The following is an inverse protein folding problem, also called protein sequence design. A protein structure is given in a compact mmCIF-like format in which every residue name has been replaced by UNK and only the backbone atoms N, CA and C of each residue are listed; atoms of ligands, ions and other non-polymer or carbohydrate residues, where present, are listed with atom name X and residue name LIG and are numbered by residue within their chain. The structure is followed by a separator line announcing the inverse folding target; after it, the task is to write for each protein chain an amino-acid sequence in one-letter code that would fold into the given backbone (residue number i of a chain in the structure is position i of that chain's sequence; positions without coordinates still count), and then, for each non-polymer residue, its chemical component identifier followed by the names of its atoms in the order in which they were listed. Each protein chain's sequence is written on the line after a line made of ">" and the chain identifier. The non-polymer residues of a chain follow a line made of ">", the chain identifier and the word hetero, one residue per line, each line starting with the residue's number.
data_IF_864783783813
#
_entry.id   IF_864783783813
#
_cell.length_a   1.000
_cell.length_b   1.000
_cell.length_c   1.000
_cell.angle_alpha   90.00
_cell.angle_beta   90.00
_cell.angle_gamma   90.00
#
_symmetry.space_group_name_H-M   'P 1'
#
loop_
_entity.id
_entity.type
_entity.pdbx_description
1 polymer ?
#
# COMPACT_ATOMS: atom_id res chain seq x y z
N UNK A 1 21.09 1.59 36.40
CA UNK A 1 19.93 0.54 36.17
C UNK A 1 20.81 -1.10 35.61
N UNK A 2 19.97 -1.90 36.59
CA UNK A 2 20.80 -3.40 36.30
C UNK A 2 21.08 -4.18 35.48
N UNK A 3 22.09 -4.28 34.87
CA UNK A 3 22.29 -4.96 33.22
C UNK A 3 21.42 -6.48 32.98
N UNK A 4 21.04 -7.09 34.10
CA UNK A 4 19.92 -8.18 33.83
C UNK A 4 18.89 -7.27 33.26
N UNK A 5 18.30 -6.17 33.59
CA UNK A 5 16.77 -5.89 33.30
C UNK A 5 17.06 -5.02 31.97
N UNK A 6 17.95 -4.17 31.83
CA UNK A 6 18.33 -3.86 30.04
C UNK A 6 18.76 -4.97 29.32
N UNK A 7 19.39 -5.97 29.36
CA UNK A 7 19.26 -6.50 28.57
C UNK A 7 17.97 -7.87 28.50
N UNK A 8 16.71 -7.88 29.51
CA UNK A 8 15.32 -7.95 29.32
C UNK A 8 14.47 -7.05 28.21
N UNK A 9 14.87 -5.54 28.51
CA UNK A 9 14.40 -4.71 27.33
C UNK A 9 14.39 -4.76 26.14
N UNK A 10 16.12 -4.82 26.19
CA UNK A 10 16.07 -5.11 24.49
C UNK A 10 15.99 -6.31 23.83
N UNK A 11 15.78 -7.46 24.76
CA UNK A 11 15.34 -8.59 24.00
C UNK A 11 13.57 -8.16 23.63
N UNK A 12 12.59 -7.69 24.62
CA UNK A 12 11.39 -6.80 24.32
C UNK A 12 11.17 -6.08 23.20
N UNK A 13 12.05 -5.34 23.02
CA UNK A 13 12.09 -4.21 22.04
C UNK A 13 12.82 -4.86 20.58
N UNK A 14 13.51 -5.99 20.79
CA UNK A 14 13.87 -6.64 19.61
C UNK A 14 12.59 -7.90 18.99
N UNK A 15 11.70 -8.22 19.97
CA UNK A 15 10.88 -8.94 19.57
C UNK A 15 9.83 -8.33 18.95
N UNK A 16 9.63 -6.63 19.93
CA UNK A 16 8.07 -5.90 19.11
C UNK A 16 8.49 -5.42 17.34
N UNK A 17 9.87 -5.50 17.24
CA UNK A 17 10.27 -4.75 15.97
C UNK A 17 10.37 -5.75 15.30
N UNK A 18 10.77 -6.74 15.30
CA UNK A 18 10.55 -8.36 14.27
C UNK A 18 9.01 -8.32 14.47
N UNK A 19 8.41 -8.39 15.32
CA UNK A 19 6.60 -8.62 15.27
C UNK A 19 6.11 -7.46 13.91
N UNK A 20 6.86 -6.43 13.77
CA UNK A 20 6.42 -4.76 13.39
C UNK A 20 6.84 -5.04 11.74
N UNK A 21 7.96 -6.06 11.72
CA UNK A 21 8.53 -6.11 10.28
C UNK A 21 7.99 -7.22 9.64
N UNK A 22 7.66 -8.31 10.68
CA UNK A 22 6.51 -9.28 10.18
C UNK A 22 5.50 -9.06 9.30
N UNK A 23 4.76 -8.37 10.00
CA UNK A 23 3.16 -7.57 9.56
C UNK A 23 3.18 -7.02 8.84
N UNK A 24 4.46 -5.88 8.29
CA UNK A 24 4.77 -4.90 7.46
C UNK A 24 4.61 -5.47 6.20
N UNK A 25 5.63 -6.79 6.00
CA UNK A 25 6.25 -7.42 5.05
C UNK A 25 4.91 -8.77 4.48
N UNK A 26 4.15 -8.99 5.40
CA UNK A 26 3.26 -10.05 4.96
C UNK A 26 2.27 -9.39 4.45
N UNK A 27 2.05 -8.01 5.23
CA UNK A 27 0.86 -7.14 4.14
C UNK A 27 1.04 -6.57 3.09
N UNK A 28 2.22 -6.18 3.17
CA UNK A 28 2.92 -5.93 1.22
C UNK A 28 2.94 -6.79 0.46
N UNK A 29 3.06 -7.87 0.67
CA UNK A 29 3.33 -9.33 -0.41
C UNK A 29 1.81 -9.53 -0.13
N UNK A 30 1.16 -9.83 0.56
CA UNK A 30 -0.70 -9.92 0.56
C UNK A 30 -1.22 -8.72 -0.43
N UNK A 31 -0.63 -7.54 -0.58
CA UNK A 31 -1.67 -6.29 -1.23
C UNK A 31 -1.02 -6.84 -2.69
N UNK A 32 0.65 -6.87 -3.02
CA UNK A 32 1.10 -7.09 -4.38
C UNK A 32 1.03 -8.01 -5.01
N UNK A 33 0.56 -8.92 -4.21
CA UNK A 33 -0.21 -10.16 -4.71
C UNK A 33 -1.81 -10.58 -4.67
N UNK A 34 -2.37 -9.08 -4.60
CA UNK A 34 -3.74 -9.48 -5.04
C UNK A 34 -3.90 -8.45 -6.43
N UNK A 35 -4.88 -8.83 -7.21
CA UNK A 35 -5.18 -8.29 -8.46
C UNK A 35 -5.33 -6.65 -8.46
N UNK A 36 -5.90 -6.28 -7.24
CA UNK A 36 -6.08 -4.97 -7.78
C UNK A 36 -5.09 -4.10 -7.33
N UNK A 37 -3.54 -4.54 -6.70
CA UNK A 37 -2.55 -3.64 -7.13
C UNK A 37 -1.77 -3.50 -8.19
N UNK A 38 -1.75 -4.19 -9.21
CA UNK A 38 -1.78 -3.93 -10.77
C UNK A 38 -2.62 -3.25 -11.01
N UNK A 39 -3.92 -2.94 -11.00
CA UNK A 39 -4.99 -2.03 -11.72
C UNK A 39 -4.67 -0.71 -10.74
N UNK A 40 -4.49 -0.38 -9.14
CA UNK A 40 -3.77 0.37 -9.09
C UNK A 40 -2.85 1.33 -9.56
N UNK A 41 -1.84 0.67 -10.15
CA UNK A 41 -0.34 1.10 -10.59
C UNK A 41 -0.32 1.62 -11.68
N UNK A 42 -1.47 1.04 -12.83
CA UNK A 42 -1.70 0.88 -14.35
C UNK A 42 -2.68 2.23 -13.81
N UNK A 43 -3.67 2.76 -13.24
CA UNK A 43 -4.65 3.86 -12.96
C UNK A 43 -3.22 5.03 -13.04
N UNK A 44 -2.36 5.10 -11.66
CA UNK A 44 -1.57 5.87 -11.43
C UNK A 44 -0.41 6.22 -12.36
N UNK A 45 -0.27 5.22 -13.34
CA UNK A 45 0.89 5.59 -14.86
C UNK A 45 -0.04 6.29 -16.22
N UNK A 46 -1.66 6.24 -15.99
CA UNK A 46 -2.61 6.93 -16.27
C UNK A 46 -3.04 7.97 -16.46
N UNK A 47 -3.14 8.04 -15.15
CA UNK A 47 -4.09 8.81 -14.70
C UNK A 47 -3.56 10.42 -15.17
N UNK A 48 -3.86 11.63 -15.74
CA UNK A 48 -3.84 12.71 -15.85
C UNK A 48 -3.13 13.52 -14.57
N UNK A 49 -4.22 13.61 -13.44
CA UNK A 49 -4.16 14.47 -12.34
C UNK A 49 -2.90 14.08 -11.56
N UNK A 50 -2.76 12.58 -11.55
CA UNK A 50 -1.47 12.47 -11.07
C UNK A 50 -0.36 12.65 -11.74
N UNK A 51 -0.17 12.35 -12.95
CA UNK A 51 0.69 13.13 -13.90
C UNK A 51 1.07 14.50 -13.62
N UNK A 52 0.28 15.16 -14.03
CA UNK A 52 0.16 16.72 -13.37
C UNK A 52 0.51 17.07 -12.33
N UNK A 53 0.67 16.28 -11.19
CA UNK A 53 1.40 16.04 -9.72
C UNK A 53 2.53 15.93 -9.25
N UNK A 54 2.35 14.46 -10.05
CA UNK A 54 4.18 13.74 -9.73
C UNK A 54 5.31 14.05 -10.81
N UNK A 55 4.31 14.47 -11.95
CA UNK A 55 5.61 14.26 -13.25
C UNK A 55 5.79 12.73 -13.76
N UNK A 56 6.63 12.68 -14.53
CA UNK A 56 6.89 11.80 -14.78
C UNK A 56 7.22 10.26 -13.50
N UNK A 57 6.77 8.99 -13.72
CA UNK A 57 6.50 8.03 -12.86
C UNK A 57 8.05 7.39 -12.67
N UNK A 58 9.10 7.69 -12.42
CA UNK A 58 10.24 7.05 -12.00
C UNK A 58 10.27 5.65 -11.38
N UNK A 59 9.52 5.06 -10.12
CA UNK A 59 9.60 4.39 -9.64
C UNK A 59 8.54 4.17 -8.51
N UNK A 60 8.21 2.93 -7.86
CA UNK A 60 7.10 2.39 -6.96
C UNK A 60 7.73 2.04 -5.68
N UNK A 61 7.37 2.15 -4.86
CA UNK A 61 7.89 1.62 -3.49
C UNK A 61 7.32 0.58 -3.51
N UNK A 62 8.52 -0.32 -2.26
CA UNK A 62 8.46 -1.62 -2.14
C UNK A 62 7.72 -2.48 -1.71
N UNK A 63 7.24 -1.52 -0.36
CA UNK A 63 6.06 -1.74 0.67
C UNK A 63 5.14 -1.21 0.59
N UNK A 64 4.12 -1.74 -0.51
CA UNK A 64 2.44 -1.03 -0.61
C UNK A 64 1.86 -1.55 0.66
N UNK A 65 0.73 -0.80 1.10
CA UNK A 65 -0.22 -0.65 1.79
C UNK A 65 -1.91 -0.98 1.62
N UNK A 66 -2.17 -1.64 2.25
CA UNK A 66 -3.74 -1.40 1.91
C UNK A 66 -4.96 -2.32 2.54
N UNK A 67 -5.84 -2.12 1.51
CA UNK A 67 -7.26 -3.14 2.48
C UNK A 67 -8.09 -3.53 1.53
N UNK A 68 -8.22 -4.87 1.04
CA UNK A 68 -9.46 -5.58 0.27
C UNK A 68 -10.35 -6.08 1.30
N UNK A 69 -11.12 -5.60 0.74
CA UNK A 69 -12.70 -5.92 1.98
C UNK A 69 -13.62 -6.19 0.40
N UNK A 70 -14.13 -7.90 0.42
CA UNK A 70 -15.01 -8.52 0.28
C UNK A 70 -16.54 -8.33 0.76
N UNK A 71 -17.28 -8.16 0.34
CA UNK A 71 -18.83 -7.66 0.43
C UNK A 71 -20.05 -8.61 -0.15
N UNK A 72 -20.81 -9.55 -0.21
CA UNK A 72 -22.10 -10.06 -0.36
C UNK A 72 -21.50 -9.97 -2.10
N UNK A 73 -21.97 -8.44 -3.09
CA UNK A 73 -21.92 -8.47 -4.27
C UNK A 73 -20.20 -7.82 -4.76
N UNK A 74 -19.79 -7.07 -3.80
CA UNK A 74 -18.97 -6.12 -4.51
C UNK A 74 -16.96 -6.67 -3.71
N UNK A 75 -16.50 -6.12 -4.40
CA UNK A 75 -15.02 -6.09 -3.54
C UNK A 75 -14.28 -4.87 -3.63
N UNK A 76 -14.49 -4.32 -2.62
CA UNK A 76 -14.15 -2.85 -2.38
C UNK A 76 -12.13 -3.10 -2.07
N UNK A 77 -11.31 -2.34 -2.59
CA UNK A 77 -9.91 -1.94 -2.33
C UNK A 77 -9.67 -0.43 -2.37
N UNK A 78 -8.41 -0.33 -1.30
CA UNK A 78 -7.92 0.56 -1.13
C UNK A 78 -6.32 0.31 -0.98
N UNK A 79 -5.70 0.76 -2.23
CA UNK A 79 -4.04 0.32 -2.22
C UNK A 79 -3.60 1.83 -1.91
N UNK A 80 -2.31 1.59 -0.98
CA UNK A 80 -1.78 2.42 -0.97
C UNK A 80 -0.09 2.30 -1.67
N UNK A 81 0.56 3.32 -2.24
CA UNK A 81 1.77 3.12 -3.17
C UNK A 81 2.67 4.11 -3.17
N UNK A 82 3.64 4.04 -2.50
CA UNK A 82 4.79 4.99 -2.19
C UNK A 82 5.07 5.58 -3.91
N UNK A 83 4.95 6.51 -4.67
CA UNK A 83 5.77 6.60 -5.56
C UNK A 83 6.40 7.80 -5.55
N UNK A 84 7.60 7.69 -6.38
CA UNK A 84 8.24 8.42 -6.87
C UNK A 84 8.87 9.23 -8.30
N UNK A 85 8.65 10.87 -8.22
CA UNK A 85 7.99 11.33 -9.64
C UNK A 85 8.87 12.27 -9.95
N UNK A 86 9.13 13.05 -10.79
CA UNK A 86 10.06 13.68 -11.34
C UNK A 86 9.86 15.28 -10.56
N UNK A 87 8.72 15.64 -10.12
CA UNK A 87 8.07 16.50 -9.53
C UNK A 87 8.12 16.30 -8.10
N UNK A 88 7.03 15.35 -7.48
CA UNK A 88 7.22 15.21 -5.88
C UNK A 88 6.86 13.74 -6.31
N UNK A 89 7.42 13.25 -4.98
CA UNK A 89 7.18 11.66 -4.30
C UNK A 89 6.54 11.72 -2.72
N UNK A 90 6.01 10.38 -2.83
CA UNK A 90 4.84 10.47 -1.79
C UNK A 90 3.78 9.54 -2.03
N UNK A 91 3.17 9.72 -1.01
CA UNK A 91 2.02 8.35 -0.51
C UNK A 91 0.75 8.60 -1.66
N UNK A 92 0.34 7.70 -2.65
CA UNK A 92 -0.83 7.55 -3.73
C UNK A 92 -1.60 6.90 -2.84
N UNK A 93 -3.23 7.18 -2.38
CA UNK A 93 -3.79 6.29 -1.90
C UNK A 93 -4.81 6.25 -3.10
N UNK A 94 -5.06 5.06 -3.66
CA UNK A 94 -6.36 4.22 -4.77
C UNK A 94 -7.49 3.68 -4.00
N UNK A 95 -8.37 4.23 -4.26
CA UNK A 95 -10.10 3.64 -3.56
C UNK A 95 -10.78 3.48 -5.26
N UNK A 96 -10.92 1.27 -5.14
CA UNK A 96 -11.52 1.23 -6.23
C UNK A 96 -12.43 -0.12 -5.84
N UNK A 97 -13.42 -0.04 -6.57
CA UNK A 97 -14.44 -1.48 -6.23
C UNK A 97 -15.08 -2.14 -7.75
N UNK A 98 -15.29 -3.72 -7.20
CA UNK A 98 -15.32 -4.04 -8.63
C UNK A 98 -16.87 -4.91 -8.30
N UNK A 99 -17.72 -5.72 -8.94
CA UNK A 99 -18.86 -6.69 -9.02
C UNK A 99 -18.03 -7.80 -8.52
N UNK A 100 -18.65 -9.13 -7.43
CA UNK A 100 -18.09 -10.06 -7.47
C UNK A 100 -17.97 -10.95 -9.22
N UNK A 101 -18.83 -10.34 -9.83
CA UNK A 101 -19.22 -10.85 -11.08
C UNK A 101 -19.01 -10.60 -12.50
N UNK A 102 -17.72 -9.60 -11.82
CA UNK A 102 -17.13 -8.72 -13.22
C UNK A 102 -15.41 -8.75 -12.55
N UNK A 103 -14.20 -9.21 -13.61
CA UNK A 103 -13.03 -8.84 -13.39
C UNK A 103 -12.85 -7.13 -13.40
N UNK A 104 -13.72 -6.61 -13.96
CA UNK A 104 -13.52 -5.10 -14.16
C UNK A 104 -13.45 -4.20 -12.79
N UNK A 105 -12.37 -3.59 -12.54
CA UNK A 105 -12.15 -2.48 -11.32
C UNK A 105 -13.05 -1.41 -11.56
N UNK A 106 -13.79 -0.35 -10.95
CA UNK A 106 -13.82 1.19 -11.02
C UNK A 106 -13.27 1.80 -9.99
N UNK A 107 -12.72 3.00 -10.25
CA UNK A 107 -11.82 3.58 -9.79
C UNK A 107 -13.18 4.18 -9.14
N UNK A 108 -13.15 4.98 -7.81
CA UNK A 108 -14.12 5.87 -7.09
C UNK A 108 -13.07 7.33 -6.53
N UNK A 109 -11.99 7.09 -5.96
CA UNK A 109 -11.11 8.22 -5.71
C UNK A 109 -9.44 7.33 -5.69
N UNK A 110 -8.78 9.17 -5.49
CA UNK A 110 -7.70 9.25 -5.41
C UNK A 110 -6.92 10.21 -4.31
N UNK A 111 -6.48 9.48 -3.18
CA UNK A 111 -6.05 10.85 -2.60
C UNK A 111 -4.52 10.85 -2.38
N UNK A 112 -4.06 12.03 -1.87
CA UNK A 112 -2.56 12.16 -2.22
C UNK A 112 -2.15 12.65 -0.58
N UNK A 113 -0.75 11.59 0.07
CA UNK A 113 -0.22 11.96 1.36
C UNK A 113 0.89 13.02 1.13
#
# INVERSE_FOLDING_TARGET
>A
MNKKIVKKLILIITIIISLMIIVTVGSAIKIKNSEAYPFAKEYIINDKEVHEKTGDILAFGSFPSGLIREDYRKIKAQIEIDVEGTKWSGKIIVIMERSKDSIKWKYKKVHYL
#
